data_IF_520963491739
#
_entry.id   IF_520963491739
#
_cell.length_a   1.000
_cell.length_b   1.000
_cell.length_c   1.000
_cell.angle_alpha   90.00
_cell.angle_beta   90.00
_cell.angle_gamma   90.00
#
_symmetry.space_group_name_H-M   'P 1'
#
loop_
_entity.id
_entity.type
_entity.pdbx_description
1 polymer ?
#
# COMPACT_ATOMS: atom_id res chain seq x y z
N UNK A 1 -24.22 25.36 -1.86
CA UNK A 1 -23.46 25.09 -1.84
C UNK A 1 -24.07 23.63 -2.78
N UNK A 2 -23.73 22.64 -3.93
CA UNK A 2 -24.20 21.04 -4.29
C UNK A 2 -23.67 20.31 -3.73
N UNK A 3 -24.88 19.51 -3.29
CA UNK A 3 -24.54 18.27 -2.82
C UNK A 3 -23.04 17.56 -3.09
N UNK A 4 -23.18 17.60 -4.24
CA UNK A 4 -21.91 16.91 -4.46
C UNK A 4 -20.67 18.18 -4.41
N UNK A 5 -20.80 18.94 -4.15
CA UNK A 5 -19.53 19.77 -4.07
C UNK A 5 -19.01 19.45 -2.36
N UNK A 6 -20.54 19.50 -1.33
CA UNK A 6 -20.20 19.55 -0.09
C UNK A 6 -19.54 18.06 0.12
N UNK A 7 -20.44 17.06 -0.73
CA UNK A 7 -19.02 15.58 -0.29
C UNK A 7 -17.70 15.87 -0.88
N UNK A 8 -17.33 15.97 -1.97
CA UNK A 8 -15.95 16.52 -2.50
C UNK A 8 -15.55 17.04 -1.27
N UNK A 9 -15.88 18.58 -0.99
CA UNK A 9 -15.13 19.13 0.89
C UNK A 9 -14.83 18.35 1.79
N UNK A 10 -15.78 17.64 2.23
CA UNK A 10 -15.71 16.49 3.23
C UNK A 10 -14.45 15.53 3.23
N UNK A 11 -14.82 14.52 1.76
CA UNK A 11 -13.60 13.92 1.69
C UNK A 11 -12.25 14.60 1.68
N UNK A 12 -12.36 15.75 1.33
CA UNK A 12 -10.86 16.10 0.79
C UNK A 12 -10.24 16.38 2.67
N UNK A 13 -11.40 16.96 3.66
CA UNK A 13 -11.57 17.16 4.66
C UNK A 13 -11.13 16.19 5.60
N UNK A 14 -11.83 15.03 5.16
CA UNK A 14 -10.69 13.60 6.25
C UNK A 14 -9.97 12.78 5.65
N UNK A 15 -9.39 13.20 4.56
CA UNK A 15 -7.83 12.62 3.78
C UNK A 15 -6.83 13.72 4.35
N UNK A 16 -7.04 15.21 4.93
CA UNK A 16 -6.10 15.61 5.43
C UNK A 16 -6.32 15.67 6.70
N UNK A 17 -7.24 15.43 7.63
CA UNK A 17 -6.93 15.20 9.05
C UNK A 17 -6.33 13.70 9.02
N UNK A 18 -6.76 12.39 8.04
CA UNK A 18 -5.87 11.42 8.85
C UNK A 18 -4.15 11.63 8.64
N UNK A 19 -4.00 12.50 7.53
CA UNK A 19 -2.29 12.80 7.69
C UNK A 19 -1.90 13.53 8.80
N UNK A 20 -2.32 14.17 9.27
CA UNK A 20 -2.11 15.13 10.19
C UNK A 20 -2.25 14.62 11.21
N UNK A 21 -3.11 13.28 11.37
CA UNK A 21 -2.85 12.70 13.51
C UNK A 21 -1.69 11.94 13.04
N UNK A 22 -1.16 10.91 12.10
CA UNK A 22 -0.08 10.11 11.67
C UNK A 22 0.84 10.66 11.80
N UNK A 23 1.18 12.00 11.60
CA UNK A 23 2.46 12.78 11.87
C UNK A 23 2.32 13.58 13.30
N UNK A 24 1.35 13.37 13.97
CA UNK A 24 1.60 13.96 15.49
C UNK A 24 1.75 13.04 16.95
N UNK A 25 1.56 11.30 16.40
CA UNK A 25 1.97 10.45 16.70
C UNK A 25 3.28 9.78 16.28
N UNK A 26 4.32 10.88 15.27
CA UNK A 26 5.46 9.95 14.99
C UNK A 26 5.96 10.87 15.37
N UNK A 27 5.98 11.84 16.58
CA UNK A 27 6.94 12.76 17.22
C UNK A 27 6.62 12.05 19.05
N UNK A 28 5.81 10.92 18.84
CA UNK A 28 6.15 10.83 20.29
C UNK A 28 6.40 9.10 20.48
N UNK A 29 7.26 8.72 19.56
CA UNK A 29 7.76 7.34 19.40
C UNK A 29 8.90 7.41 20.76
N UNK A 30 9.22 6.84 21.84
CA UNK A 30 10.49 6.45 22.63
C UNK A 30 11.67 5.88 21.78
N UNK A 31 13.15 6.85 22.12
CA UNK A 31 14.42 6.38 21.43
C UNK A 31 14.07 5.04 21.80
N UNK A 32 14.70 4.06 20.99
CA UNK A 32 15.07 2.56 20.96
C UNK A 32 16.80 2.69 21.31
N UNK A 33 16.72 2.14 22.29
CA UNK A 33 17.97 1.92 22.94
C UNK A 33 18.86 1.09 22.19
N UNK A 34 20.32 1.42 22.00
CA UNK A 34 21.12 0.91 21.26
C UNK A 34 22.12 -0.43 21.67
N UNK A 35 21.91 -1.63 21.52
CA UNK A 35 22.51 -2.69 21.47
C UNK A 35 23.66 -2.69 20.89
N UNK A 36 24.45 -3.26 21.78
CA UNK A 36 26.12 -3.52 21.06
C UNK A 36 26.81 -4.19 19.98
N UNK A 37 27.66 -3.58 19.57
CA UNK A 37 28.51 -4.44 18.73
C UNK A 37 28.85 -5.89 18.71
N UNK A 38 28.66 -6.62 17.92
CA UNK A 38 29.10 -8.00 17.41
C UNK A 38 30.15 -7.78 16.04
N UNK A 39 31.25 -7.26 15.79
CA UNK A 39 32.28 -7.27 14.98
C UNK A 39 32.21 -8.75 14.07
N UNK A 40 32.15 -8.77 13.14
CA UNK A 40 32.59 -10.06 12.10
C UNK A 40 33.71 -9.58 11.33
N UNK A 41 34.86 -10.29 12.04
CA UNK A 41 35.70 -10.33 10.51
C UNK A 41 36.24 -11.19 9.89
N UNK A 42 36.51 -10.19 8.63
CA UNK A 42 36.61 -11.28 7.03
C UNK A 42 37.91 -11.73 7.28
N UNK A 43 38.32 -13.00 6.92
CA UNK A 43 39.71 -13.46 6.78
C UNK A 43 39.41 -14.13 5.48
N UNK A 44 39.53 -13.67 4.07
CA UNK A 44 39.89 -14.17 2.85
C UNK A 44 41.28 -15.31 2.60
N UNK A 45 40.61 -16.91 2.08
CA UNK A 45 41.98 -17.34 1.86
C UNK A 45 41.41 -17.83 0.25
N UNK A 46 42.22 -16.94 -0.79
CA UNK A 46 42.00 -18.23 -2.11
C UNK A 46 42.64 -19.39 -2.24
N UNK A 47 42.66 -20.35 -3.42
CA UNK A 47 43.31 -21.11 -3.66
C UNK A 47 42.82 -21.86 -4.83
N UNK A 48 43.09 -21.39 -5.75
CA UNK A 48 42.81 -22.55 -7.41
C UNK A 48 43.45 -23.73 -7.92
N UNK A 49 43.83 -24.22 -8.80
CA UNK A 49 42.85 -25.60 -9.07
C UNK A 49 44.32 -26.41 -9.37
N UNK A 50 43.55 -28.03 -9.24
CA UNK A 50 44.35 -28.87 -9.97
C UNK A 50 43.83 -30.22 -10.16
N UNK A 51 43.74 -30.47 -11.67
CA UNK A 51 43.56 -32.12 -12.05
C UNK A 51 43.06 -33.16 -11.72
N UNK A 52 42.02 -33.88 -12.40
CA UNK A 52 42.13 -34.94 -13.04
C UNK A 52 42.30 -36.25 -12.25
N UNK A 53 41.05 -37.02 -12.02
CA UNK A 53 41.69 -38.81 -11.69
C UNK A 53 40.21 -39.85 -11.51
N UNK A 54 39.96 -39.79 -13.09
CA UNK A 54 38.78 -41.50 -12.56
C UNK A 54 39.60 -42.50 -12.19
N UNK A 55 38.42 -43.20 -10.63
CA UNK A 55 38.28 -44.58 -11.56
C UNK A 55 37.24 -44.94 -10.04
N UNK A 56 36.04 -46.09 -10.95
CA UNK A 56 34.94 -46.60 -10.00
C UNK A 56 35.77 -47.92 -10.11
N UNK A 57 35.02 -48.89 -9.63
CA UNK A 57 34.52 -49.39 -8.44
C UNK A 57 35.26 -50.71 -7.31
N UNK A 58 34.57 -50.74 -6.27
CA UNK A 58 34.79 -51.67 -5.70
C UNK A 58 33.72 -52.04 -4.83
N UNK A 59 32.75 -53.38 -4.98
CA UNK A 59 31.90 -53.47 -3.90
C UNK A 59 32.19 -54.21 -2.91
N UNK A 60 31.83 -54.04 -1.38
CA UNK A 60 32.30 -54.37 -0.39
C UNK A 60 31.01 -54.75 0.93
N UNK A 61 30.48 -55.74 0.39
CA UNK A 61 29.43 -55.95 1.80
C UNK A 61 29.11 -55.84 3.03
N UNK A 62 27.94 -55.63 3.16
CA UNK A 62 27.11 -55.61 4.80
C UNK A 62 27.65 -56.01 5.39
N UNK A 63 27.45 -56.02 7.09
CA UNK A 63 26.76 -56.87 8.28
C UNK A 63 25.50 -56.27 8.34
N UNK A 64 24.86 -57.61 9.08
CA UNK A 64 23.24 -57.10 9.36
C UNK A 64 23.61 -56.92 10.40
N UNK A 65 22.28 -56.24 11.31
CA UNK A 65 21.89 -55.92 12.66
C UNK A 65 22.26 -54.93 13.55
N UNK A 66 21.33 -53.96 13.48
CA UNK A 66 20.82 -53.28 14.76
C UNK A 66 19.69 -52.12 14.84
N UNK A 67 19.03 -53.04 15.12
CA UNK A 67 17.33 -52.66 15.01
C UNK A 67 17.63 -51.37 16.42
N UNK A 68 17.61 -50.31 15.41
CA UNK A 68 17.74 -49.04 16.68
C UNK A 68 15.61 -48.61 16.89
N UNK A 69 14.93 -49.08 17.56
CA UNK A 69 14.12 -48.79 17.59
C UNK A 69 13.99 -47.16 17.53
N UNK A 70 13.33 -46.85 16.31
CA UNK A 70 13.02 -45.35 16.31
C UNK A 70 11.49 -44.81 16.87
N UNK A 71 11.87 -44.26 18.44
CA UNK A 71 11.14 -43.17 18.87
C UNK A 71 10.35 -42.44 18.29
N UNK A 72 9.37 -42.46 18.51
CA UNK A 72 8.22 -41.69 17.66
C UNK A 72 8.65 -40.06 17.55
N UNK A 73 9.08 -39.09 17.08
CA UNK A 73 9.56 -37.88 17.18
C UNK A 73 8.02 -37.66 17.50
N UNK A 74 8.00 -36.83 18.76
CA UNK A 74 6.71 -36.10 19.05
C UNK A 74 6.55 -34.68 18.49
N UNK A 75 5.88 -34.81 17.96
CA UNK A 75 4.83 -33.63 17.22
C UNK A 75 5.01 -32.96 17.63
N UNK A 76 5.83 -31.72 17.78
CA UNK A 76 5.90 -30.32 18.93
C UNK A 76 4.58 -30.01 18.53
N UNK A 77 4.08 -29.67 19.21
CA UNK A 77 2.54 -29.52 19.71
C UNK A 77 2.29 -27.87 19.33
N UNK A 78 1.90 -27.24 18.06
CA UNK A 78 1.82 -25.91 18.00
C UNK A 78 1.11 -25.19 18.80
N UNK A 79 1.57 -24.45 19.29
CA UNK A 79 1.31 -23.15 20.51
C UNK A 79 0.51 -22.84 20.24
N UNK A 80 -0.89 -23.38 21.61
CA UNK A 80 -2.24 -22.81 21.57
C UNK A 80 -2.46 -21.81 21.04
N UNK A 81 -3.83 -21.37 19.94
CA UNK A 81 -3.99 -20.00 19.37
C UNK A 81 -4.54 -19.20 20.42
N UNK A 82 -4.29 -17.98 20.52
CA UNK A 82 -4.92 -17.02 21.67
C UNK A 82 -6.32 -16.80 21.63
N UNK A 83 -6.78 -17.14 22.71
CA UNK A 83 -8.15 -16.52 22.43
C UNK A 83 -8.83 -15.65 22.28
N UNK A 84 -7.98 -14.07 22.15
CA UNK A 84 -7.97 -12.70 21.52
C UNK A 84 -6.58 -12.47 21.07
N UNK A 85 -6.75 -11.08 20.28
CA UNK A 85 -5.69 -10.49 20.10
C UNK A 85 -6.09 -8.69 20.47
N UNK A 86 -5.15 -8.47 21.02
CA UNK A 86 -5.48 -6.77 21.01
C UNK A 86 -4.08 -6.17 19.97
N UNK A 87 -5.10 -5.50 19.66
CA UNK A 87 -4.23 -4.62 18.41
C UNK A 87 -4.45 -3.13 18.50
N UNK A 88 -3.70 -2.16 17.93
CA UNK A 88 -3.65 -0.16 18.06
C UNK A 88 -3.96 0.30 16.88
N UNK A 89 -5.26 0.76 16.54
CA UNK A 89 -5.68 1.22 15.16
C UNK A 89 -5.05 2.31 14.66
N UNK A 90 -5.53 3.09 13.74
CA UNK A 90 -5.48 4.30 13.70
C UNK A 90 -5.76 5.41 13.94
N UNK A 91 -6.68 4.84 15.40
CA UNK A 91 -7.51 5.95 15.90
C UNK A 91 -6.31 6.31 16.99
N UNK A 92 -5.45 5.42 17.76
CA UNK A 92 -5.07 4.70 18.66
C UNK A 92 -5.61 4.31 19.94
N UNK A 93 -6.49 3.44 19.69
CA UNK A 93 -7.32 2.88 20.56
C UNK A 93 -6.87 1.56 20.77
N UNK A 94 -7.15 0.60 21.20
CA UNK A 94 -6.85 -0.94 21.90
C UNK A 94 -7.97 -1.63 21.41
N UNK A 95 -7.78 -2.28 20.57
CA UNK A 95 -8.94 -2.70 19.56
C UNK A 95 -9.02 -4.09 20.13
N UNK A 96 -9.59 -5.01 20.86
CA UNK A 96 -9.67 -6.80 21.27
C UNK A 96 -10.87 -7.44 20.34
N UNK A 97 -9.62 -8.27 19.63
CA UNK A 97 -10.20 -9.23 18.59
C UNK A 97 -10.52 -10.26 19.44
N UNK A 98 -12.08 -10.83 19.66
CA UNK A 98 -11.94 -12.01 19.53
C UNK A 98 -11.25 -13.45 18.71
N UNK A 99 -10.47 -14.42 18.48
CA UNK A 99 -10.57 -15.31 18.07
C UNK A 99 -11.19 -16.66 18.30
N UNK A 100 -11.37 -17.56 17.26
CA UNK A 100 -10.95 -16.69 15.70
C UNK A 100 -12.01 -16.34 14.91
N UNK A 101 -11.52 -15.76 14.02
CA UNK A 101 -12.66 -14.73 13.23
C UNK A 101 -13.25 -15.65 11.84
N UNK A 102 -14.50 -15.29 12.04
CA UNK A 102 -15.34 -16.40 10.69
C UNK A 102 -15.78 -15.39 9.49
N UNK A 103 -16.46 -14.65 10.68
CA UNK A 103 -17.14 -13.12 9.61
C UNK A 103 -16.66 -12.00 9.30
N UNK A 104 -16.56 -11.41 8.09
CA UNK A 104 -15.35 -10.17 7.88
C UNK A 104 -16.57 -9.18 6.85
N UNK A 105 -16.84 -8.00 7.95
CA UNK A 105 -17.47 -6.90 6.61
C UNK A 105 -16.23 -5.86 6.06
N UNK A 106 -15.97 -6.16 5.00
CA UNK A 106 -14.82 -4.97 4.54
C UNK A 106 -15.23 -3.24 4.31
N UNK A 107 -14.90 -2.23 4.90
CA UNK A 107 -15.72 -1.18 3.93
C UNK A 107 -14.19 -0.45 3.26
N UNK A 108 -13.24 -1.01 3.30
CA UNK A 108 -12.23 0.03 2.62
C UNK A 108 -11.45 -1.01 1.06
N UNK A 109 -11.34 -0.78 0.18
CA UNK A 109 -10.69 -1.39 -1.12
C UNK A 109 -9.13 -1.89 -0.60
N UNK A 110 -8.88 -1.00 -0.14
CA UNK A 110 -7.37 -2.28 0.04
C UNK A 110 -6.69 -2.45 0.98
N UNK A 111 -7.76 -2.74 2.35
CA UNK A 111 -8.15 -3.54 3.38
C UNK A 111 -8.70 -4.91 2.99
N UNK A 112 -9.73 -4.36 1.80
CA UNK A 112 -10.36 -5.98 1.37
C UNK A 112 -9.40 -6.89 0.51
N UNK A 113 -8.67 -6.17 0.04
CA UNK A 113 -7.11 -6.38 -1.04
C UNK A 113 -6.45 -7.36 -0.07
N UNK A 114 -6.43 -6.65 1.11
CA UNK A 114 -5.34 -7.31 2.16
C UNK A 114 -6.00 -8.61 2.58
N UNK A 115 -7.06 -8.63 3.12
CA UNK A 115 -7.95 -9.98 3.17
C UNK A 115 -8.10 -11.29 2.43
N UNK A 116 -7.79 -10.27 0.98
CA UNK A 116 -8.25 -11.48 0.16
C UNK A 116 -6.89 -11.91 -0.55
N UNK A 117 -6.07 -11.05 -0.39
CA UNK A 117 -4.29 -11.52 -0.51
C UNK A 117 -3.77 -12.70 0.38
N UNK A 118 -4.50 -12.68 1.57
CA UNK A 118 -4.13 -13.66 2.48
C UNK A 118 -4.81 -14.76 2.65
N UNK A 119 -5.94 -15.04 1.21
CA UNK A 119 -6.53 -16.17 1.07
C UNK A 119 -7.62 -16.40 1.85
N UNK A 120 -8.22 -15.53 2.32
CA UNK A 120 -9.65 -15.45 3.39
C UNK A 120 -10.76 -14.32 2.96
N UNK A 121 -10.69 -14.18 1.62
CA UNK A 121 -12.36 -13.91 0.62
C UNK A 121 -13.51 -14.71 1.14
N UNK A 122 -13.44 -15.87 1.66
CA UNK A 122 -14.49 -17.09 1.94
C UNK A 122 -15.01 -16.62 3.11
N UNK A 123 -14.50 -15.47 4.25
CA UNK A 123 -14.43 -15.04 5.48
C UNK A 123 -14.69 -13.62 5.46
N UNK A 124 -14.93 -12.81 4.20
CA UNK A 124 -16.10 -11.98 3.75
C UNK A 124 -17.36 -11.94 3.55
N UNK A 125 -18.89 -11.59 4.30
CA UNK A 125 -20.06 -11.56 4.19
C UNK A 125 -20.43 -10.42 3.93
N UNK A 126 -19.48 -8.98 3.64
CA UNK A 126 -20.24 -7.94 3.51
C UNK A 126 -19.24 -7.20 2.85
N UNK A 127 -19.45 -6.32 1.47
CA UNK A 127 -18.33 -5.10 1.59
C UNK A 127 -18.87 -4.10 0.53
N UNK A 128 -18.16 -2.63 1.17
CA UNK A 128 -18.56 -1.28 0.56
C UNK A 128 -18.45 -1.83 -1.07
N UNK A 129 -18.92 -0.65 -1.46
CA UNK A 129 -19.25 -0.51 -3.13
C UNK A 129 -17.71 0.04 -3.85
N UNK A 130 -17.42 0.58 -3.04
CA UNK A 130 -15.66 0.65 -3.44
C UNK A 130 -14.70 -0.82 -3.39
N UNK A 131 -15.21 -1.59 -2.58
CA UNK A 131 -14.45 -2.86 -2.75
C UNK A 131 -14.90 -3.61 -3.99
N UNK A 132 -14.71 -3.17 -4.66
CA UNK A 132 -14.18 -4.25 -6.43
C UNK A 132 -13.48 -5.15 -6.94
N UNK A 133 -12.57 -5.49 -6.28
CA UNK A 133 -11.57 -5.81 -6.46
C UNK A 133 -10.90 -6.99 -5.19
N UNK A 134 -10.91 -8.44 -5.53
CA UNK A 134 -10.40 -9.29 -6.53
C UNK A 134 -11.77 -9.58 -7.26
N UNK A 135 -12.25 -10.10 -8.30
CA UNK A 135 -13.68 -10.19 -8.85
C UNK A 135 -14.26 -11.33 -7.47
N UNK A 136 -13.83 -11.58 -7.66
CA UNK A 136 -14.95 -13.24 -6.12
C UNK A 136 -15.18 -12.44 -4.98
N UNK A 137 -14.65 -11.38 -4.94
CA UNK A 137 -15.88 -10.24 -3.69
C UNK A 137 -16.86 -9.89 -4.22
N UNK A 138 -17.12 -9.79 -5.81
CA UNK A 138 -18.36 -8.95 -6.14
C UNK A 138 -19.61 -9.68 -5.94
N UNK A 139 -19.54 -10.94 -5.58
CA UNK A 139 -20.81 -11.45 -5.20
C UNK A 139 -21.08 -11.52 -3.64
N UNK A 140 -20.26 -10.52 -2.94
CA UNK A 140 -20.73 -10.41 -1.24
C UNK A 140 -21.56 -9.19 -0.91
N UNK A 141 -22.64 -8.91 -0.65
CA UNK A 141 -23.55 -8.29 -0.16
C UNK A 141 -23.23 -6.54 -0.43
N UNK A 142 -23.37 -5.91 -0.82
CA UNK A 142 -23.33 -4.78 -0.54
C UNK A 142 -23.70 -4.10 0.88
N UNK A 143 -22.87 -3.41 1.70
CA UNK A 143 -22.88 -2.66 3.06
C UNK A 143 -22.91 -1.41 3.20
N UNK A 144 -23.24 -0.51 1.62
CA UNK A 144 -22.86 1.05 1.89
C UNK A 144 -22.08 1.12 1.05
N UNK A 145 -21.94 2.54 0.53
CA UNK A 145 -21.41 3.08 -0.35
C UNK A 145 -19.76 2.91 -0.38
N UNK A 146 -19.59 3.12 0.86
CA UNK A 146 -17.99 3.59 1.72
C UNK A 146 -18.35 3.84 2.85
N UNK A 147 -17.01 3.67 3.60
CA UNK A 147 -16.45 3.18 4.95
C UNK A 147 -17.52 4.58 5.43
N UNK A 148 -17.49 5.86 5.08
CA UNK A 148 -18.41 7.44 5.00
C UNK A 148 -19.92 6.83 5.47
N UNK A 149 -20.61 6.04 4.09
CA UNK A 149 -21.82 6.23 4.05
C UNK A 149 -21.98 4.60 4.37
N UNK A 150 -21.74 3.84 5.62
CA UNK A 150 -21.97 2.26 5.70
C UNK A 150 -23.99 2.26 5.97
N UNK A 151 -24.14 0.98 5.30
CA UNK A 151 -25.49 0.52 5.96
C UNK A 151 -25.85 -0.13 7.25
N UNK A 152 -25.59 0.72 8.37
CA UNK A 152 -25.68 0.63 9.57
C UNK A 152 -26.27 -1.04 10.29
N UNK A 153 -28.26 -0.65 9.44
CA UNK A 153 -28.57 -1.57 9.88
C UNK A 153 -28.31 -3.19 9.50
N UNK A 154 -27.84 -2.83 8.14
CA UNK A 154 -27.62 -4.73 7.21
C UNK A 154 -25.98 -4.99 8.01
N UNK A 155 -25.48 -3.91 8.65
CA UNK A 155 -24.07 -4.58 8.83
C UNK A 155 -24.65 -4.82 10.50
N UNK A 156 -25.04 -4.42 11.22
CA UNK A 156 -25.62 -4.82 12.25
C UNK A 156 -26.59 -6.20 12.34
N UNK A 157 -27.76 -6.36 11.33
CA UNK A 157 -28.12 -7.47 11.33
C UNK A 157 -27.42 -8.75 10.68
N UNK A 158 -26.28 -8.41 9.45
CA UNK A 158 -25.31 -9.46 9.81
C UNK A 158 -24.44 -10.19 10.76
N UNK A 159 -24.22 -9.40 11.96
CA UNK A 159 -23.26 -9.54 12.86
C UNK A 159 -22.09 -10.12 12.26
N UNK A 160 -20.86 -9.52 11.82
CA UNK A 160 -20.12 -9.41 11.80
C UNK A 160 -19.16 -10.15 12.99
N UNK A 161 -18.19 -11.03 13.12
CA UNK A 161 -16.65 -11.21 14.31
C UNK A 161 -16.12 -10.03 14.28
N UNK A 162 -16.08 -9.29 12.58
CA UNK A 162 -15.32 -8.30 12.49
C UNK A 162 -15.35 -7.56 11.52
N UNK A 163 -15.63 -5.98 11.67
CA UNK A 163 -15.19 -5.31 10.72
C UNK A 163 -14.22 -3.62 10.41
N UNK A 164 -13.78 -4.04 9.59
CA UNK A 164 -12.13 -3.02 9.05
C UNK A 164 -12.97 -1.93 7.72
N UNK A 165 -12.93 -0.84 8.43
CA UNK A 165 -12.76 0.05 7.67
C UNK A 165 -11.89 1.28 7.61
N UNK A 166 -11.52 2.22 7.02
CA UNK A 166 -10.43 3.33 7.05
C UNK A 166 -11.33 4.65 8.30
N UNK A 167 -10.38 5.63 7.93
CA UNK A 167 -10.84 6.32 9.33
C UNK A 167 -12.02 7.29 8.79
N UNK A 168 -12.35 7.26 7.75
CA UNK A 168 -13.78 8.03 7.56
C UNK A 168 -15.01 7.45 7.98
N UNK A 169 -15.31 6.12 8.83
CA UNK A 169 -15.74 5.83 9.54
C UNK A 169 -16.18 6.40 10.52
N UNK A 170 -14.96 6.69 11.43
CA UNK A 170 -14.34 7.52 12.41
C UNK A 170 -14.74 9.02 12.62
N UNK A 171 -15.15 9.45 11.67
CA UNK A 171 -15.20 10.87 11.52
C UNK A 171 -17.11 10.72 11.99
N UNK A 172 -17.51 9.89 11.52
CA UNK A 172 -19.30 10.00 11.76
C UNK A 172 -19.16 8.98 13.38
N UNK A 173 -18.91 9.76 14.09
CA UNK A 173 -19.19 9.22 15.45
C UNK A 173 -20.35 8.39 15.80
N UNK A 174 -21.44 9.18 15.38
CA UNK A 174 -22.59 8.43 15.41
C UNK A 174 -22.58 7.16 15.05
N UNK A 175 -22.21 6.72 13.92
CA UNK A 175 -22.41 5.28 13.40
C UNK A 175 -21.23 4.70 13.82
N UNK A 176 -20.21 5.49 14.32
CA UNK A 176 -18.65 4.31 14.75
C UNK A 176 -19.30 4.17 15.86
N UNK A 177 -19.84 4.46 16.77
CA UNK A 177 -20.92 4.32 18.15
C UNK A 177 -21.71 3.24 18.17
N UNK A 178 -22.81 3.50 16.61
CA UNK A 178 -23.98 2.66 17.09
C UNK A 178 -23.35 1.11 16.40
N UNK A 179 -22.26 1.19 15.42
CA UNK A 179 -21.77 -0.37 15.38
C UNK A 179 -21.44 -0.75 16.57
N UNK A 180 -20.21 -0.38 17.34
CA UNK A 180 -19.39 -0.91 18.35
C UNK A 180 -20.90 -1.27 19.57
N UNK A 181 -21.27 -0.23 19.84
CA UNK A 181 -22.75 -0.26 20.71
C UNK A 181 -23.73 -1.93 20.53
N UNK A 182 -23.39 -2.08 18.78
CA UNK A 182 -24.53 -3.26 18.93
C UNK A 182 -23.31 -4.07 19.19
N UNK A 183 -22.35 -4.60 20.07
CA UNK A 183 -21.12 -5.67 19.99
C UNK A 183 -20.27 -5.68 18.65
N UNK A 184 -20.01 -5.06 17.40
CA UNK A 184 -19.11 -5.23 16.52
C UNK A 184 -18.02 -5.09 16.90
N UNK A 185 -16.46 -5.76 16.83
CA UNK A 185 -15.59 -5.43 16.73
C UNK A 185 -15.16 -4.31 15.64
N UNK A 186 -14.88 -3.12 15.71
CA UNK A 186 -14.56 -2.34 14.38
C UNK A 186 -13.06 -2.47 14.50
N UNK A 187 -12.10 -2.36 13.42
CA UNK A 187 -10.70 -1.93 13.47
C UNK A 187 -10.80 -0.83 11.89
N UNK A 188 -10.27 0.26 12.77
CA UNK A 188 -10.43 1.64 11.73
C UNK A 188 -8.72 1.84 11.75
N UNK A 189 -8.37 1.79 10.06
CA UNK A 189 -6.82 1.85 9.68
C UNK A 189 -6.57 2.30 8.70
N UNK A 190 -5.85 3.05 8.59
CA UNK A 190 -5.42 3.97 7.20
C UNK A 190 -4.75 3.09 6.01
N UNK A 191 -5.07 3.46 4.62
CA UNK A 191 -4.35 2.96 3.44
C UNK A 191 -3.61 3.43 2.92
N UNK A 192 -2.33 3.38 4.00
CA UNK A 192 -1.07 4.26 3.21
C UNK A 192 0.10 3.76 2.97
N UNK A 193 0.94 3.60 2.16
CA UNK A 193 2.55 2.64 2.66
C UNK A 193 2.80 3.10 4.35
N UNK A 194 2.69 3.90 5.08
CA UNK A 194 3.16 3.86 6.72
C UNK A 194 2.19 2.15 7.43
N UNK A 195 0.64 2.47 7.33
CA UNK A 195 0.56 1.62 7.98
C UNK A 195 -0.35 0.31 7.74
N UNK A 196 -0.31 -0.31 6.15
CA UNK A 196 -0.71 -1.25 5.35
C UNK A 196 0.18 -2.13 6.03
N UNK A 197 1.09 -2.00 6.27
CA UNK A 197 2.23 -2.96 6.55
C UNK A 197 1.75 -3.87 8.11
N UNK A 198 1.72 -2.51 8.94
CA UNK A 198 1.19 -3.17 10.15
C UNK A 198 -0.17 -3.68 9.88
N UNK A 199 -1.11 -3.32 9.49
CA UNK A 199 -2.46 -4.23 8.86
C UNK A 199 -2.14 -5.31 8.48
N UNK A 200 -1.07 -5.62 7.71
CA UNK A 200 -1.15 -6.86 7.17
C UNK A 200 -0.75 -7.67 8.41
N UNK A 201 0.05 -7.09 9.08
CA UNK A 201 1.16 -8.52 9.97
C UNK A 201 0.03 -8.96 10.78
N UNK A 202 -0.81 -7.82 11.65
CA UNK A 202 -1.72 -8.10 13.08
C UNK A 202 -3.04 -9.11 12.04
N UNK A 203 -3.45 -8.61 10.87
CA UNK A 203 -4.79 -9.29 10.23
C UNK A 203 -3.95 -10.96 9.87
N UNK A 204 -2.45 -11.18 9.34
CA UNK A 204 -1.69 -12.77 9.51
C UNK A 204 -1.95 -13.12 10.96
N UNK A 205 -2.15 -12.52 11.65
CA UNK A 205 -2.19 -13.27 13.07
C UNK A 205 -3.98 -13.39 13.58
N UNK A 206 -4.46 -12.28 13.64
CA UNK A 206 -5.88 -12.59 13.53
C UNK A 206 -6.64 -14.02 12.46
N UNK A 207 -6.47 -13.87 11.10
CA UNK A 207 -6.58 -15.12 10.48
C UNK A 207 -5.97 -16.54 10.06
N UNK A 208 -4.69 -16.41 11.05
CA UNK A 208 -3.85 -17.64 10.93
C UNK A 208 -3.48 -17.36 9.83
N UNK A 209 -3.19 -16.77 8.91
CA UNK A 209 -2.17 -17.00 7.64
C UNK A 209 -0.69 -15.93 7.91
N UNK A 210 -0.20 -16.49 9.08
CA UNK A 210 1.10 -15.31 9.04
C UNK A 210 2.37 -15.56 8.42
N UNK A 211 2.41 -16.67 7.59
CA UNK A 211 3.35 -17.22 6.64
C UNK A 211 2.69 -16.18 5.49
N UNK A 212 1.75 -16.75 4.86
CA UNK A 212 1.03 -15.27 4.08
C UNK A 212 1.12 -14.32 4.04
N UNK A 213 0.96 -13.75 5.24
CA UNK A 213 1.36 -12.27 5.78
C UNK A 213 2.88 -11.49 5.43
N UNK A 214 3.87 -12.76 6.05
CA UNK A 214 5.14 -12.56 5.37
C UNK A 214 5.61 -12.75 4.27
N UNK A 215 5.24 -13.23 3.17
CA UNK A 215 5.21 -13.84 1.55
C UNK A 215 4.66 -11.90 1.41
N UNK A 216 3.56 -11.09 1.66
CA UNK A 216 3.14 -9.87 1.26
C UNK A 216 4.36 -9.10 1.56
N UNK A 217 4.29 -8.98 3.21
CA UNK A 217 5.52 -7.81 3.24
C UNK A 217 6.75 -8.07 2.52
N UNK A 218 7.41 -9.16 2.53
CA UNK A 218 8.73 -9.21 2.23
C UNK A 218 8.75 -9.16 0.53
N UNK A 219 7.40 -9.22 -0.26
CA UNK A 219 7.10 -8.73 -1.53
C UNK A 219 7.06 -7.29 -1.70
N UNK A 220 6.28 -6.50 -0.92
CA UNK A 220 6.65 -5.10 -0.34
C UNK A 220 7.41 -4.48 -0.20
N UNK A 221 8.51 -4.87 1.11
CA UNK A 221 9.36 -4.32 1.35
C UNK A 221 10.72 -4.47 0.12
N UNK A 222 10.72 -5.52 -0.45
CA UNK A 222 11.93 -5.61 -1.59
C UNK A 222 11.35 -4.31 -2.27
N UNK A 223 10.64 -4.18 -2.75
CA UNK A 223 10.28 -3.37 -3.93
C UNK A 223 10.66 -1.91 -3.42
N UNK A 224 10.18 -1.65 -2.13
CA UNK A 224 10.11 -0.54 -1.61
C UNK A 224 11.43 -0.13 -1.15
N UNK A 225 12.29 -1.03 -0.68
CA UNK A 225 13.93 -1.00 -0.82
C UNK A 225 14.39 -0.72 -1.69
N UNK A 226 14.30 -1.27 -2.98
CA UNK A 226 14.83 -1.43 -3.83
C UNK A 226 15.00 -0.03 -4.70
N UNK A 227 13.89 0.82 -4.74
CA UNK A 227 13.39 2.22 -4.86
C UNK A 227 14.54 3.03 -3.88
N UNK A 228 13.96 3.40 -2.49
CA UNK A 228 14.88 3.83 -1.60
C UNK A 228 16.66 3.42 -1.58
N UNK A 229 16.99 2.35 -2.30
CA UNK A 229 18.30 1.93 -2.28
C UNK A 229 18.74 3.17 -3.56
N UNK A 230 18.08 2.82 -4.69
CA UNK A 230 18.48 3.38 -5.92
C UNK A 230 18.44 4.62 -5.99
N UNK A 231 17.91 5.05 -5.44
CA UNK A 231 17.82 6.75 -5.19
C UNK A 231 18.67 7.41 -3.72
N UNK A 232 19.18 6.96 -3.22
CA UNK A 232 19.89 6.83 -1.81
C UNK A 232 20.91 8.02 -2.50
N UNK A 233 21.10 9.00 -2.02
CA UNK A 233 22.53 10.18 -2.56
C UNK A 233 22.75 10.47 -3.39
N UNK A 234 21.35 10.62 -4.19
CA UNK A 234 21.09 11.40 -5.50
C UNK A 234 21.49 13.21 -4.46
N UNK A 235 22.01 13.90 -4.84
CA UNK A 235 22.11 15.13 -4.69
C UNK A 235 20.85 15.65 -4.83
N UNK A 236 20.40 16.75 -4.25
CA UNK A 236 18.55 17.41 -4.25
C UNK A 236 19.25 18.21 -5.56
N UNK A 237 20.37 18.90 -6.29
CA UNK A 237 20.08 19.66 -7.67
C UNK A 237 20.30 18.47 -8.95
N UNK A 238 20.61 17.07 -8.53
CA UNK A 238 20.19 16.13 -9.73
C UNK A 238 18.32 15.45 -9.92
N UNK A 239 17.65 15.85 -8.85
CA UNK A 239 16.42 15.69 -8.29
C UNK A 239 15.70 16.10 -8.82
N UNK A 240 14.61 15.54 -9.80
CA UNK A 240 13.56 16.29 -10.09
C UNK A 240 12.61 17.40 -9.31
N UNK A 241 12.19 18.34 -10.03
CA UNK A 241 10.83 19.01 -9.64
C UNK A 241 10.01 18.27 -10.03
N UNK A 242 8.78 18.14 -8.61
CA UNK A 242 7.77 17.55 -9.23
C UNK A 242 6.45 18.16 -8.55
N UNK A 243 5.68 18.65 -9.82
CA UNK A 243 4.43 18.89 -9.39
C UNK A 243 3.32 17.46 -9.54
N UNK A 244 2.84 17.65 -9.00
CA UNK A 244 1.57 16.92 -8.43
C UNK A 244 0.41 17.07 -7.82
N UNK A 245 -1.00 16.99 -8.90
CA UNK A 245 -1.86 17.41 -8.94
C UNK A 245 -3.15 15.58 -8.63
N UNK A 246 -4.22 16.74 -7.71
CA UNK A 246 -5.43 16.15 -8.11
C UNK A 246 -6.72 16.29 -9.52
N UNK A 247 -6.65 15.47 -10.60
CA UNK A 247 -7.65 16.19 -11.51
C UNK A 247 -8.52 16.28 -11.27
N UNK A 248 -9.80 15.76 -10.25
CA UNK A 248 -10.66 16.03 -9.74
C UNK A 248 -10.96 17.69 -9.32
N UNK A 249 -9.91 18.23 -9.04
CA UNK A 249 -9.74 19.81 -8.35
C UNK A 249 -8.51 20.32 -8.91
N UNK A 250 -8.40 20.97 -10.18
CA UNK A 250 -7.40 21.70 -10.54
C UNK A 250 -6.72 22.60 -9.46
N UNK A 251 -5.04 22.37 -9.62
CA UNK A 251 -4.00 23.31 -9.05
C UNK A 251 -4.20 22.84 -7.65
N UNK A 252 -5.17 21.32 -7.52
CA UNK A 252 -5.29 20.89 -5.89
C UNK A 252 -3.81 20.14 -5.70
N UNK A 253 -2.98 20.16 -4.75
CA UNK A 253 -1.43 19.64 -4.93
C UNK A 253 -1.17 18.83 -3.67
N UNK A 254 -0.37 17.79 -3.51
CA UNK A 254 -0.01 17.44 -1.84
C UNK A 254 1.39 18.01 -1.59
N UNK A 255 0.95 18.74 -0.52
CA UNK A 255 1.90 19.32 0.33
C UNK A 255 2.23 18.45 1.20
N UNK A 256 3.75 18.57 2.68
CA UNK A 256 4.11 18.09 3.63
C UNK A 256 2.90 17.50 4.24
N UNK A 257 2.96 16.26 5.30
CA UNK A 257 1.89 15.43 5.74
C UNK A 257 0.97 14.19 4.41
N UNK A 258 1.05 14.15 3.36
CA UNK A 258 0.37 13.65 2.89
C UNK A 258 1.11 12.76 2.21
N UNK A 259 0.14 11.50 1.67
CA UNK A 259 1.00 10.27 1.34
C UNK A 259 1.40 10.66 -0.25
N UNK A 260 0.85 12.03 -0.74
CA UNK A 260 1.41 11.93 -2.33
C UNK A 260 2.77 12.58 -2.11
N UNK A 261 3.14 13.79 -1.42
CA UNK A 261 4.38 13.63 -0.40
C UNK A 261 5.31 13.17 -0.55
N UNK A 262 5.18 12.37 0.45
CA UNK A 262 6.18 11.09 1.03
C UNK A 262 6.05 10.17 -0.23
N UNK A 263 5.34 9.71 -1.15
CA UNK A 263 5.44 8.92 -2.33
C UNK A 263 6.56 9.48 -3.37
N UNK A 264 6.33 10.89 -3.34
CA UNK A 264 7.18 11.99 -4.36
C UNK A 264 9.04 11.58 -4.11
N UNK A 265 8.90 11.85 -2.80
CA UNK A 265 10.01 11.99 -1.52
C UNK A 265 10.90 11.18 -1.77
N UNK A 266 10.20 9.42 -1.47
CA UNK A 266 10.95 8.84 -1.58
C UNK A 266 10.77 7.83 -2.93
N UNK A 267 10.54 8.43 -3.69
CA UNK A 267 10.84 8.27 -5.23
C UNK A 267 12.21 8.64 -5.41
N UNK A 268 12.55 9.48 -4.97
CA UNK A 268 13.65 10.56 -5.26
C UNK A 268 13.31 11.99 -5.70
N UNK A 269 12.47 12.41 -5.85
CA UNK A 269 11.85 13.74 -6.57
C UNK A 269 11.26 14.79 -5.18
N UNK A 270 12.01 16.14 -6.00
CA UNK A 270 11.90 17.18 -5.08
C UNK A 270 10.13 17.86 -5.50
N UNK A 271 9.46 17.95 -4.67
CA UNK A 271 7.64 18.02 -4.31
C UNK A 271 7.65 19.91 -4.15
N UNK A 272 7.20 20.12 -5.50
CA UNK A 272 7.26 21.77 -5.38
C UNK A 272 6.68 22.36 -4.43
N UNK A 273 5.47 21.39 -3.73
CA UNK A 273 4.82 22.06 -2.81
C UNK A 273 5.26 21.81 -1.56
N UNK A 274 6.88 21.21 -1.27
CA UNK A 274 7.38 21.05 -0.07
C UNK A 274 7.40 22.11 1.13
N UNK A 275 7.49 23.53 0.46
CA UNK A 275 7.48 24.49 1.41
C UNK A 275 5.98 25.19 1.67
N UNK A 276 4.72 24.17 1.67
CA UNK A 276 3.27 24.74 2.09
C UNK A 276 3.38 24.30 3.61
N UNK A 277 2.51 24.79 4.35
CA UNK A 277 2.48 24.51 5.61
C UNK A 277 1.49 23.15 5.70
N UNK A 278 0.43 23.38 4.25
CA UNK A 278 -0.91 22.52 4.18
C UNK A 278 -0.77 21.10 3.53
N UNK A 279 -1.62 20.07 4.18
CA UNK A 279 -0.92 19.02 3.32
C UNK A 279 -1.48 18.57 1.71
N UNK A 280 -2.70 19.52 1.84
CA UNK A 280 -3.31 19.79 0.11
C UNK A 280 -3.68 21.14 -0.08
N UNK A 281 -2.43 21.57 -0.29
CA UNK A 281 -2.52 23.29 -1.13
C UNK A 281 -2.99 23.02 -2.43
N UNK A 282 -3.99 24.32 -2.59
CA UNK A 282 -4.25 24.66 -3.81
C UNK A 282 -3.13 25.66 -4.36
N UNK A 283 -2.42 25.53 -5.13
CA UNK A 283 -1.42 26.15 -5.66
C UNK A 283 -1.52 27.21 -7.00
N UNK A 284 -1.40 28.69 -7.22
CA UNK A 284 -1.29 29.28 -7.84
C UNK A 284 -0.96 28.63 -9.43
N UNK A 285 -1.62 28.98 -10.43
CA UNK A 285 -0.77 28.99 -12.17
C UNK A 285 0.37 29.20 -12.08
N UNK A 286 0.89 30.67 -11.75
CA UNK A 286 1.93 31.28 -11.60
C UNK A 286 2.86 30.73 -10.94
N UNK A 287 2.53 30.38 -9.87
CA UNK A 287 4.03 29.46 -8.40
C UNK A 287 4.01 28.21 -9.57
N UNK A 288 2.95 27.47 -10.33
CA UNK A 288 3.66 26.31 -10.08
C UNK A 288 4.82 26.54 -11.80
N UNK A 289 4.01 27.36 -12.43
CA UNK A 289 4.52 27.86 -13.70
C UNK A 289 6.52 28.73 -13.15
N UNK A 290 6.11 29.23 -11.90
CA UNK A 290 7.73 29.54 -11.69
C UNK A 290 8.67 28.56 -11.05
N UNK A 291 7.76 27.87 -10.06
CA UNK A 291 8.47 26.40 -10.10
C UNK A 291 9.33 25.84 -10.92
N UNK A 292 8.76 25.74 -12.08
CA UNK A 292 8.94 24.91 -13.66
C UNK A 292 9.78 23.56 -13.73
N UNK A 293 8.00 22.87 -12.94
CA UNK A 293 8.33 21.44 -12.57
C UNK A 293 9.13 20.75 -14.03
N UNK A 294 10.39 19.69 -13.44
CA UNK A 294 10.64 18.32 -14.21
C UNK A 294 10.05 17.31 -14.72
N UNK A 295 8.38 17.48 -14.15
CA UNK A 295 7.85 16.16 -14.11
C UNK A 295 6.12 16.69 -13.76
N UNK A 296 5.33 16.13 -14.37
CA UNK A 296 3.76 16.55 -13.66
C UNK A 296 3.19 15.06 -13.67
N UNK A 297 2.53 14.60 -12.35
CA UNK A 297 2.38 13.77 -11.88
C UNK A 297 0.38 13.66 -11.94
N UNK A 298 -0.53 13.74 -12.36
CA UNK A 298 -1.93 13.49 -12.14
C UNK A 298 -2.78 12.53 -11.60
N UNK A 299 -3.29 12.37 -10.58
CA UNK A 299 -4.23 11.60 -10.27
C UNK A 299 -5.28 11.66 -10.85
N UNK A 300 -5.80 10.33 -11.74
CA UNK A 300 -6.76 10.26 -12.56
C UNK A 300 -8.17 10.12 -11.82
N UNK A 301 -9.20 11.14 -12.04
CA UNK A 301 -10.60 11.17 -11.31
C UNK A 301 -11.23 9.78 -11.78
N UNK A 302 -11.79 9.54 -10.18
CA UNK A 302 -12.19 8.44 -10.14
C UNK A 302 -13.61 8.03 -11.35
N UNK A 303 -14.11 8.73 -11.33
CA UNK A 303 -15.31 8.56 -12.65
C UNK A 303 -14.59 8.60 -14.07
N UNK A 304 -13.42 8.31 -14.49
CA UNK A 304 -12.56 8.06 -15.19
C UNK A 304 -11.90 7.36 -15.32
N UNK A 305 -12.11 5.85 -14.45
CA UNK A 305 -10.99 5.10 -14.01
C UNK A 305 -11.25 3.99 -14.81
N UNK A 306 -10.55 3.20 -15.54
CA UNK A 306 -10.89 2.02 -16.64
C UNK A 306 -10.91 2.04 -17.70
N UNK A 307 -10.78 3.65 -18.35
CA UNK A 307 -10.95 3.84 -19.27
C UNK A 307 -9.68 4.52 -20.03
N UNK A 308 -9.03 4.20 -21.45
CA UNK A 308 -7.89 4.90 -22.02
C UNK A 308 -8.29 6.22 -21.94
N UNK A 309 -9.18 7.20 -22.64
CA UNK A 309 -9.83 7.97 -23.08
C UNK A 309 -10.19 8.62 -21.96
N UNK A 310 -10.28 8.16 -20.56
CA UNK A 310 -10.67 9.49 -19.62
C UNK A 310 -8.88 9.91 -19.03
N UNK A 311 -7.76 8.67 -19.41
CA UNK A 311 -6.71 8.71 -19.08
C UNK A 311 -5.81 9.74 -19.94
N UNK A 312 -6.43 9.30 -21.77
CA UNK A 312 -5.98 10.58 -22.53
C UNK A 312 -6.48 12.32 -21.92
N UNK A 313 -7.62 11.84 -22.26
CA UNK A 313 -8.31 13.83 -22.09
C UNK A 313 -7.94 14.45 -20.53
N UNK A 314 -7.55 13.75 -19.74
CA UNK A 314 -7.15 14.18 -18.25
C UNK A 314 -5.64 14.58 -18.49
N UNK A 315 -4.74 13.94 -19.47
CA UNK A 315 -3.64 14.48 -19.81
C UNK A 315 -3.53 16.09 -20.80
N UNK A 316 -4.85 15.67 -21.58
CA UNK A 316 -4.75 16.55 -22.78
C UNK A 316 -5.26 17.97 -22.19
N UNK A 317 -6.39 18.15 -20.83
CA UNK A 317 -6.91 19.47 -20.69
C UNK A 317 -5.48 19.84 -19.79
N UNK A 318 -4.42 19.20 -18.86
CA UNK A 318 -3.55 19.59 -18.29
C UNK A 318 -2.48 20.63 -19.40
N UNK A 319 -1.71 19.49 -20.65
CA UNK A 319 -1.36 20.06 -21.30
C UNK A 319 -1.65 21.53 -22.15
N UNK A 320 -3.00 21.44 -22.45
CA UNK A 320 -3.10 22.64 -22.80
C UNK A 320 -3.82 23.94 -21.91
N UNK A 321 -3.12 23.73 -20.88
CA UNK A 321 -2.80 24.89 -19.76
C UNK A 321 -2.08 26.05 -20.09
N UNK A 322 -2.53 27.35 -20.30
CA UNK A 322 -1.78 28.30 -20.67
C UNK A 322 -0.51 28.11 -20.02
N UNK A 323 -0.53 27.80 -18.70
CA UNK A 323 0.62 28.24 -17.58
C UNK A 323 1.29 27.27 -17.09
N UNK A 324 1.44 25.97 -17.93
CA UNK A 324 2.53 24.59 -17.80
C UNK A 324 3.15 25.07 -19.37
N UNK A 325 2.39 25.29 -20.27
CA UNK A 325 3.07 25.19 -21.82
C UNK A 325 4.17 25.59 -21.86
N UNK A 326 4.91 26.34 -21.26
CA UNK A 326 6.60 26.53 -20.96
C UNK A 326 7.11 25.93 -19.83
N UNK A 327 6.94 25.38 -19.04
CA UNK A 327 7.37 24.06 -18.40
C UNK A 327 8.01 23.09 -19.03
N UNK A 328 8.90 22.63 -18.27
CA UNK A 328 10.30 21.53 -18.60
C UNK A 328 9.58 20.45 -18.84
N UNK A 329 8.65 20.35 -17.55
CA UNK A 329 7.80 18.64 -17.78
C UNK A 329 6.56 18.59 -19.24
N UNK A 330 5.98 19.51 -19.67
CA UNK A 330 5.51 19.46 -20.74
C UNK A 330 6.24 19.57 -22.19
N UNK A 331 7.48 20.70 -22.35
CA UNK A 331 8.19 21.11 -23.41
C UNK A 331 8.86 19.16 -23.32
N UNK A 332 8.97 18.17 -22.72
CA UNK A 332 9.84 17.11 -22.16
C UNK A 332 8.96 15.76 -22.55
N UNK A 333 7.95 16.32 -22.67
CA UNK A 333 6.46 15.15 -22.46
C UNK A 333 6.54 14.65 -21.40
N UNK A 334 6.99 14.86 -20.33
CA UNK A 334 6.91 14.15 -18.87
C UNK A 334 5.91 14.49 -18.21
N UNK A 335 4.96 14.50 -18.63
CA UNK A 335 3.35 14.42 -18.03
C UNK A 335 2.82 12.81 -18.13
N UNK A 336 2.51 12.99 -16.68
CA UNK A 336 2.01 10.91 -16.33
C UNK A 336 0.61 11.31 -15.69
N UNK A 337 -0.51 10.57 -16.11
CA UNK A 337 -1.67 10.16 -15.22
C UNK A 337 -1.81 8.91 -14.86
N UNK A 338 -2.17 9.12 -13.73
CA UNK A 338 -2.28 7.73 -12.84
C UNK A 338 -3.52 7.77 -11.97
N UNK A 339 -3.81 6.12 -12.02
CA UNK A 339 -4.65 5.65 -11.20
C UNK A 339 -4.45 5.35 -9.71
N UNK A 340 -5.15 6.57 -8.92
CA UNK A 340 -5.02 6.39 -7.55
C UNK A 340 -5.03 4.92 -6.67
N UNK A 341 -5.61 3.78 -7.21
CA UNK A 341 -5.25 2.47 -6.52
C UNK A 341 -3.96 2.18 -6.54
N UNK A 342 -2.61 2.37 -7.49
CA UNK A 342 -1.40 1.91 -7.28
C UNK A 342 -0.83 2.38 -6.48
N UNK A 343 -0.65 3.83 -5.75
CA UNK A 343 -0.23 4.48 -4.57
C UNK A 343 -0.57 3.85 -3.03
N UNK A 344 -1.72 3.25 -3.02
CA UNK A 344 -2.97 2.55 -1.98
C UNK A 344 -2.37 1.18 -1.59
N UNK A 345 -2.97 0.86 -0.61
CA UNK A 345 -2.61 -0.37 -0.26
C UNK A 345 -1.85 -1.14 -0.03
N UNK A 346 -2.07 -2.28 -0.59
CA UNK A 346 -0.80 -3.30 -0.78
C UNK A 346 0.27 -3.02 -2.36
N UNK A 347 -0.47 -2.62 -2.88
CA UNK A 347 0.30 -2.29 -4.48
C UNK A 347 0.59 -0.54 -4.47
N UNK A 348 0.87 0.39 -3.70
CA UNK A 348 1.65 1.64 -3.32
C UNK A 348 3.13 1.14 -3.84
N UNK A 349 3.85 -0.09 -3.72
CA UNK A 349 5.35 -0.37 -4.56
C UNK A 349 5.68 0.01 -5.58
N UNK A 350 3.95 -0.85 -6.36
CA UNK A 350 4.01 -0.31 -7.53
C UNK A 350 4.26 1.08 -8.17
N UNK A 351 3.35 1.87 -7.28
CA UNK A 351 2.94 3.29 -7.79
C UNK A 351 4.31 3.46 -7.49
N UNK A 352 5.31 3.82 -6.06
CA UNK A 352 6.62 3.96 -5.92
C UNK A 352 7.83 3.64 -7.00
N UNK A 353 7.30 2.72 -7.75
CA UNK A 353 8.19 2.10 -8.88
C UNK A 353 7.75 2.86 -10.00
N UNK A 354 6.78 3.29 -10.68
CA UNK A 354 6.37 4.39 -11.31
C UNK A 354 7.07 5.60 -11.64
N UNK A 355 6.75 6.42 -10.16
CA UNK A 355 7.08 6.98 -9.88
C UNK A 355 8.89 7.20 -9.76
N UNK A 356 9.49 6.53 -8.77
CA UNK A 356 11.06 6.04 -9.43
C UNK A 356 11.61 6.45 -11.03
N UNK A 357 10.82 5.45 -11.69
CA UNK A 357 11.03 5.23 -12.76
C UNK A 357 10.83 6.56 -13.70
N UNK A 358 10.19 7.18 -13.68
CA UNK A 358 10.03 8.40 -14.31
C UNK A 358 10.80 9.74 -13.59
N UNK A 359 11.51 9.78 -12.51
CA UNK A 359 12.19 10.37 -12.27
C UNK A 359 13.40 10.41 -12.50
N UNK A 360 13.74 9.07 -12.58
CA UNK A 360 15.36 8.32 -12.86
C UNK A 360 15.65 7.31 -13.12
N UNK A 361 14.85 7.36 -15.17
CA UNK A 361 14.50 6.41 -15.91
C UNK A 361 15.62 5.57 -16.43
N UNK A 362 17.17 6.00 -15.93
CA UNK A 362 18.84 5.37 -15.83
C UNK A 362 18.63 4.69 -14.76
N UNK A 363 18.10 4.80 -13.94
CA UNK A 363 18.40 3.68 -12.94
C UNK A 363 17.28 2.55 -12.51
N UNK A 364 16.11 2.99 -13.55
CA UNK A 364 15.59 1.78 -13.17
C UNK A 364 15.05 1.21 -14.66
N UNK A 365 15.69 1.34 -15.54
CA UNK A 365 15.85 0.83 -17.06
C UNK A 365 15.73 -0.66 -16.36
N UNK A 366 15.76 -1.34 -15.96
CA UNK A 366 15.97 -2.90 -15.71
C UNK A 366 14.30 -3.33 -15.07
N UNK A 367 13.81 -2.27 -14.79
CA UNK A 367 12.38 -2.56 -13.80
C UNK A 367 10.91 -2.25 -14.31
N UNK A 368 9.99 -2.99 -15.02
CA UNK A 368 8.94 -2.74 -15.45
C UNK A 368 7.82 -2.72 -14.17
N UNK A 369 7.30 -1.34 -13.61
CA UNK A 369 6.51 -1.59 -12.68
C UNK A 369 5.15 -2.22 -13.11
N UNK A 370 4.77 -2.39 -14.64
CA UNK A 370 3.78 -2.74 -14.79
C UNK A 370 3.65 -4.66 -14.79
N UNK A 371 4.94 -5.25 -15.03
CA UNK A 371 5.36 -6.56 -15.11
C UNK A 371 5.10 -6.99 -13.09
N UNK A 372 5.25 -5.69 -12.62
CA UNK A 372 5.91 -6.02 -10.67
C UNK A 372 4.16 -5.84 -10.78
N UNK A 373 3.22 -4.90 -11.19
CA UNK A 373 1.80 -5.30 -10.99
C UNK A 373 1.18 -6.44 -10.98
N UNK A 374 1.27 -7.11 -12.49
CA UNK A 374 0.81 -8.71 -12.43
C UNK A 374 1.27 -9.38 -12.36
N UNK A 375 2.56 -9.31 -11.37
CA UNK A 375 3.16 -10.27 -10.53
C UNK A 375 2.37 -10.40 -9.08
N UNK A 376 2.29 -9.04 -8.35
CA UNK A 376 1.22 -8.85 -7.40
C UNK A 376 0.12 -9.72 -7.59
N UNK A 377 -0.59 -9.51 -8.19
CA UNK A 377 -2.19 -9.72 -8.70
C UNK A 377 -2.21 -11.43 -8.89
N UNK A 378 -1.10 -11.44 -9.97
CA UNK A 378 -1.46 -13.00 -10.27
C UNK A 378 -0.68 -13.69 -8.49
N UNK A 379 0.10 -13.46 -8.20
CA UNK A 379 0.77 -14.27 -7.02
C UNK A 379 -0.42 -14.47 -5.53
N UNK A 380 -1.10 -13.28 -5.52
CA UNK A 380 -1.88 -12.94 -4.07
C UNK A 380 -2.91 -13.42 -4.11
N UNK A 381 -3.83 -13.37 -5.72
CA UNK A 381 -4.70 -13.21 -6.06
C UNK A 381 -5.49 -14.39 -7.36
N UNK A 382 -4.19 -14.89 -8.09
CA UNK A 382 -4.57 -16.08 -8.82
C UNK A 382 -5.34 -15.39 -9.93
N UNK A 383 -5.41 -14.13 -10.00
CA UNK A 383 -6.07 -13.69 -11.02
C UNK A 383 -4.56 -13.04 -12.13
N UNK A 384 -5.30 -12.89 -13.59
CA UNK A 384 -4.93 -11.49 -14.87
C UNK A 384 -4.76 -10.50 -14.36
N UNK A 385 -3.51 -9.47 -14.38
CA UNK A 385 -4.12 -7.57 -14.12
C UNK A 385 -4.91 -7.47 -15.45
N UNK A 386 -5.95 -6.51 -15.33
CA UNK A 386 -6.85 -6.00 -16.33
C UNK A 386 -6.35 -4.47 -16.20
N UNK A 387 -6.48 -3.87 -17.21
CA UNK A 387 -6.98 -2.29 -17.50
C UNK A 387 -5.75 -1.32 -17.50
N UNK A 388 -5.91 -0.50 -17.63
CA UNK A 388 -5.17 0.62 -17.62
C UNK A 388 -4.61 1.25 -16.11
N UNK A 389 -3.65 1.62 -15.76
CA UNK A 389 -3.09 2.15 -14.82
C UNK A 389 -2.36 3.32 -14.39
N UNK A 390 -1.98 3.45 -15.77
CA UNK A 390 -1.03 4.51 -15.61
C UNK A 390 -1.15 4.93 -17.61
N UNK A 391 -0.64 6.91 -17.77
CA UNK A 391 -0.43 7.08 -18.68
C UNK A 391 0.54 8.41 -18.79
N UNK A 392 1.60 8.68 -19.71
CA UNK A 392 1.76 7.20 -20.99
C UNK A 392 2.52 6.18 -20.10
N UNK A 393 2.62 4.87 -20.69
CA UNK A 393 2.79 3.87 -19.89
C UNK A 393 4.10 3.40 -19.55
#
# INVERSE_FOLDING_TARGET
MDKRTLAIAILILALALSTTYALLNWRTEPECISSPDQSWSSESESQNPGDLGSQTPNQEILPEGNQRQTQPIEEQSKPPTPKNLTVVDSTGENITVNLPVRSIVSLNHGMTEVICALGCEQLLIGRSASCNFPPSVLDKPVMGSSSYSPNVELIVESKPDLLVADTMLSYNKEVYNKLRDAGITVIVEINNSTRIKKFIEYMGIILNRTERAKVLLDFINYYELLVVNRVKGIPDELKPRVYSEWAATAWRSYGPGSAGHLMIVTAGGLNIASETEKAYPTLSPEFVAEKNPDVILIMLPGELKGSIEGFVSTRDEVLARPALTGTRAVETGKVYVYDPIIYQGIRYPVGLLYFAKWFHPELFKDIDPGQVHSELIRQFFGVSLEGIYVYPP
#
